data_IF_790272347132
#
_entry.id   IF_790272347132
#
_cell.length_a   1.000
_cell.length_b   1.000
_cell.length_c   1.000
_cell.angle_alpha   90.00
_cell.angle_beta   90.00
_cell.angle_gamma   90.00
#
_symmetry.space_group_name_H-M   'P 1'
#
loop_
_entity.id
_entity.type
_entity.pdbx_description
1 polymer ?
#
# COMPACT_ATOMS: atom_id res chain seq x y z
N UNK A 1 7.37 13.49 -17.05
CA UNK A 1 9.10 13.76 -16.68
C UNK A 1 9.59 14.44 -15.64
N UNK A 2 8.81 14.65 -14.43
CA UNK A 2 9.59 15.16 -13.21
C UNK A 2 9.77 13.84 -12.14
N UNK A 3 10.15 12.52 -12.51
CA UNK A 3 9.90 11.66 -11.40
C UNK A 3 11.49 11.41 -11.73
N UNK A 4 12.44 11.36 -13.06
CA UNK A 4 13.51 10.57 -12.85
C UNK A 4 14.94 11.49 -12.71
N UNK A 5 14.82 13.43 -12.85
CA UNK A 5 15.94 13.50 -12.82
C UNK A 5 16.55 14.27 -11.32
N UNK A 6 16.06 13.30 -9.97
CA UNK A 6 17.04 13.97 -8.53
C UNK A 6 17.66 12.82 -7.49
N UNK A 7 17.67 11.98 -8.15
CA UNK A 7 18.34 10.46 -7.06
C UNK A 7 19.43 10.45 -7.29
N UNK A 8 20.36 11.46 -8.32
CA UNK A 8 21.92 11.08 -8.67
C UNK A 8 23.00 12.09 -8.09
N UNK A 9 22.81 12.50 -6.41
CA UNK A 9 23.71 13.14 -5.71
C UNK A 9 23.55 12.81 -4.30
N UNK A 10 23.97 11.91 -3.68
CA UNK A 10 24.95 12.23 -2.77
C UNK A 10 25.62 10.71 -2.24
N UNK A 11 26.81 9.95 -2.96
CA UNK A 11 27.46 9.42 -2.64
C UNK A 11 28.55 9.84 -1.57
N UNK A 12 28.44 9.88 -0.23
CA UNK A 12 29.10 10.14 0.64
C UNK A 12 28.89 9.24 1.98
N UNK A 13 29.88 8.31 2.14
CA UNK A 13 30.18 7.05 3.23
C UNK A 13 29.53 7.64 4.39
N UNK A 14 28.21 7.11 4.42
CA UNK A 14 27.69 6.98 6.02
C UNK A 14 27.16 5.83 6.63
N UNK A 15 27.97 5.60 7.76
CA UNK A 15 27.84 4.03 8.63
C UNK A 15 26.15 4.14 8.77
N UNK A 16 26.26 2.97 8.17
CA UNK A 16 24.99 2.47 7.81
C UNK A 16 23.60 3.07 8.57
N UNK A 17 23.07 3.85 8.24
CA UNK A 17 21.79 4.55 9.15
C UNK A 17 20.48 3.55 9.16
N UNK A 18 20.03 3.34 9.76
CA UNK A 18 19.25 2.75 10.12
C UNK A 18 18.06 3.01 9.84
N UNK A 19 17.36 3.04 8.34
CA UNK A 19 16.26 3.36 8.14
C UNK A 19 14.99 3.31 8.69
N UNK A 20 13.74 3.65 8.73
CA UNK A 20 13.00 3.52 9.66
C UNK A 20 12.02 3.31 8.96
N UNK A 21 11.05 2.60 8.46
CA UNK A 21 9.60 2.44 7.95
C UNK A 21 8.29 1.72 8.19
N UNK A 22 7.82 2.57 8.42
CA UNK A 22 5.91 2.42 9.97
C UNK A 22 5.01 2.37 8.51
N UNK A 23 4.17 0.77 8.42
CA UNK A 23 3.42 0.59 7.42
C UNK A 23 2.13 0.51 8.99
N UNK A 24 0.74 1.16 8.32
CA UNK A 24 -0.27 1.06 9.45
C UNK A 24 -1.09 0.34 8.42
N UNK A 25 -1.60 -0.82 9.34
CA UNK A 25 -2.78 -2.06 8.85
C UNK A 25 -4.25 -1.22 9.18
N UNK A 26 -5.32 -0.73 8.27
CA UNK A 26 -6.76 -0.42 8.54
C UNK A 26 -7.70 -1.58 8.07
N UNK A 27 -8.91 -1.43 8.52
CA UNK A 27 -10.20 -2.32 7.92
C UNK A 27 -11.34 -2.85 8.94
N UNK A 28 -12.01 -3.38 8.24
CA UNK A 28 -13.27 -3.89 9.24
C UNK A 28 -12.65 -4.28 10.55
N UNK A 29 -13.79 -4.47 11.70
CA UNK A 29 -13.69 -5.31 12.40
C UNK A 29 -13.42 -6.87 11.90
N UNK A 30 -12.64 -7.94 12.41
CA UNK A 30 -12.79 -9.27 11.97
C UNK A 30 -12.12 -9.85 10.46
N UNK A 31 -11.51 -8.49 9.62
CA UNK A 31 -10.92 -8.24 8.78
C UNK A 31 -9.21 -9.27 8.46
N UNK A 32 -9.01 -9.28 10.02
CA UNK A 32 -7.53 -10.39 10.06
C UNK A 32 -6.42 -9.16 9.78
N UNK A 33 -6.36 -8.34 10.14
CA UNK A 33 -5.47 -7.23 10.72
C UNK A 33 -4.09 -7.71 11.19
N UNK A 34 -4.83 -8.19 12.84
CA UNK A 34 -3.52 -8.64 13.99
C UNK A 34 -3.30 -10.29 13.25
N UNK A 35 -3.86 -10.63 12.53
CA UNK A 35 -3.58 -11.91 11.96
C UNK A 35 -2.59 -11.98 10.96
N UNK A 36 -2.52 -11.15 10.00
CA UNK A 36 -1.38 -10.45 9.05
C UNK A 36 -0.29 -9.97 9.75
N UNK A 37 -0.48 -9.31 10.76
CA UNK A 37 0.63 -8.99 11.25
C UNK A 37 1.58 -9.80 11.33
N UNK A 38 0.70 -10.78 12.46
CA UNK A 38 1.25 -12.16 13.17
C UNK A 38 1.96 -13.35 12.45
N UNK A 39 1.60 -13.26 10.67
CA UNK A 39 2.04 -14.12 9.58
C UNK A 39 3.38 -13.21 9.03
N UNK A 40 3.25 -11.96 9.01
CA UNK A 40 4.22 -11.23 8.67
C UNK A 40 5.39 -11.43 9.58
N UNK A 41 5.30 -10.97 10.44
CA UNK A 41 6.33 -11.13 11.76
C UNK A 41 6.95 -12.57 11.55
N UNK A 42 6.20 -13.78 11.83
CA UNK A 42 6.65 -15.03 11.65
C UNK A 42 7.20 -15.31 10.55
N UNK A 43 6.85 -14.96 9.18
CA UNK A 43 7.62 -15.39 8.07
C UNK A 43 9.15 -14.20 8.58
N UNK A 44 9.00 -13.76 8.66
CA UNK A 44 10.13 -12.14 8.87
C UNK A 44 11.19 -13.26 10.30
N UNK A 45 10.94 -14.34 11.06
CA UNK A 45 11.44 -14.51 11.75
C UNK A 45 13.13 -14.84 11.95
N UNK A 46 13.72 -15.37 10.36
CA UNK A 46 14.84 -15.52 9.78
C UNK A 46 15.61 -13.91 9.51
N UNK A 47 14.87 -12.95 9.19
CA UNK A 47 15.63 -11.59 8.87
C UNK A 47 15.78 -10.74 10.07
N UNK A 48 14.65 -11.03 11.15
CA UNK A 48 14.75 -10.10 12.35
C UNK A 48 16.10 -9.96 13.41
N UNK A 49 16.59 -8.97 13.05
CA UNK A 49 17.96 -9.21 14.16
C UNK A 49 17.52 -9.46 15.70
N UNK A 50 18.00 -10.71 16.27
CA UNK A 50 17.54 -10.58 17.67
C UNK A 50 17.75 -9.93 18.57
N UNK A 51 16.80 -9.86 19.48
CA UNK A 51 16.38 -8.60 20.88
C UNK A 51 15.83 -7.40 20.31
N UNK A 52 15.42 -6.96 19.06
CA UNK A 52 15.13 -5.75 18.51
C UNK A 52 13.77 -5.96 18.47
N UNK A 53 12.52 -6.59 18.98
CA UNK A 53 11.78 -6.64 18.59
C UNK A 53 11.06 -6.04 19.68
N UNK A 54 10.07 -5.18 19.29
CA UNK A 54 9.76 -4.42 20.77
C UNK A 54 7.97 -3.72 19.94
N UNK A 55 7.10 -4.14 21.24
CA UNK A 55 5.88 -4.07 21.73
C UNK A 55 4.88 -3.20 22.46
N UNK A 56 4.36 -2.20 21.56
CA UNK A 56 3.70 -1.30 22.92
C UNK A 56 2.78 -1.63 23.41
N UNK A 57 2.42 -2.57 24.45
CA UNK A 57 1.53 -3.17 25.64
C UNK A 57 1.88 -4.69 25.58
N UNK A 58 1.86 -5.21 26.18
CA UNK A 58 1.83 -6.54 27.14
C UNK A 58 0.79 -7.62 26.75
N UNK A 59 0.68 -8.15 25.19
CA UNK A 59 -0.25 -9.18 24.97
C UNK A 59 -0.37 -9.15 23.40
N UNK A 60 -0.01 -9.04 22.38
CA UNK A 60 -1.00 -8.59 21.27
C UNK A 60 -0.32 -9.78 20.36
N UNK A 61 0.78 -10.33 20.71
CA UNK A 61 1.47 -11.77 19.85
C UNK A 61 1.50 -12.78 20.37
N UNK A 62 1.24 -13.11 21.71
CA UNK A 62 1.35 -14.04 22.48
C UNK A 62 0.34 -14.84 23.32
N UNK A 63 -1.41 -14.24 23.07
CA UNK A 63 -2.12 -14.55 23.63
C UNK A 63 -3.23 -15.13 22.18
N UNK A 64 -4.39 -15.75 22.60
CA UNK A 64 -5.44 -15.60 21.71
C UNK A 64 -5.81 -14.50 21.32
N UNK A 65 -6.57 -14.44 19.69
CA UNK A 65 -6.65 -13.16 19.05
C UNK A 65 -7.76 -12.81 19.76
N UNK A 66 -7.70 -11.38 20.40
CA UNK A 66 -9.11 -10.35 21.06
C UNK A 66 -8.91 -9.03 19.96
N UNK A 67 -10.24 -8.97 20.29
CA UNK A 67 -10.60 -7.64 19.40
C UNK A 67 -9.85 -6.67 19.79
N UNK A 68 -9.12 -6.22 18.56
CA UNK A 68 -8.56 -4.40 18.92
C UNK A 68 -9.47 -3.39 19.63
N UNK A 69 -8.62 -2.99 20.39
CA UNK A 69 -9.64 -1.68 21.23
C UNK A 69 -8.77 -0.59 20.80
N UNK A 70 -7.37 -0.32 21.29
CA UNK A 70 -6.60 0.35 21.05
C UNK A 70 -5.74 0.58 19.77
N UNK A 71 -4.96 1.41 18.81
CA UNK A 71 -3.87 1.36 18.43
C UNK A 71 -2.67 0.99 18.86
N UNK A 72 -2.37 0.14 18.47
CA UNK A 72 -1.19 -0.62 18.73
C UNK A 72 -0.07 -1.05 17.74
N UNK A 73 1.41 -1.03 18.34
CA UNK A 73 2.64 -0.84 17.52
C UNK A 73 3.59 -2.05 17.84
N UNK A 74 3.83 -2.81 16.70
CA UNK A 74 5.20 -3.88 16.61
C UNK A 74 6.27 -3.45 15.86
N UNK A 75 7.41 -3.05 16.76
CA UNK A 75 8.74 -2.63 16.26
C UNK A 75 9.66 -3.62 16.10
N UNK A 76 10.21 -3.99 14.91
CA UNK A 76 11.36 -4.83 15.36
C UNK A 76 12.28 -4.23 13.87
N UNK A 77 13.74 -5.26 13.89
CA UNK A 77 15.11 -4.34 12.98
C UNK A 77 15.45 -5.65 12.12
N UNK A 78 15.30 -5.27 10.90
CA UNK A 78 15.52 -5.98 9.91
C UNK A 78 16.36 -5.96 8.86
N UNK A 79 17.33 -6.96 8.98
CA UNK A 79 18.27 -6.95 7.55
C UNK A 79 17.78 -7.81 6.06
N UNK A 80 18.08 -6.58 5.20
CA UNK A 80 17.89 -7.61 3.84
C UNK A 80 18.85 -6.89 3.36
N UNK A 81 19.21 -7.61 2.19
CA UNK A 81 20.32 -7.58 1.12
C UNK A 81 21.82 -6.27 2.17
N UNK A 82 21.76 -6.96 3.44
CA UNK A 82 22.95 -5.46 3.64
C UNK A 82 22.28 -4.41 4.04
N UNK A 83 20.98 -4.13 3.79
CA UNK A 83 20.10 -3.06 4.71
C UNK A 83 19.89 -3.24 5.75
N UNK A 84 20.20 -2.39 6.72
CA UNK A 84 18.99 -2.20 8.12
C UNK A 84 17.57 -1.00 8.28
N UNK A 85 16.68 -2.04 8.57
CA UNK A 85 15.54 -1.01 8.49
C UNK A 85 15.03 -1.53 9.55
N UNK A 86 14.37 -0.31 10.37
CA UNK A 86 13.28 -0.32 11.23
C UNK A 86 12.39 -0.37 11.37
N UNK A 87 11.53 -1.64 10.77
CA UNK A 87 10.15 -2.07 10.28
C UNK A 87 8.84 -1.60 12.05
N UNK A 88 7.89 -1.18 11.53
CA UNK A 88 6.90 -0.73 12.66
C UNK A 88 5.89 -0.92 11.70
N UNK A 89 4.84 -2.20 12.34
CA UNK A 89 3.59 -2.58 12.05
C UNK A 89 2.65 -1.50 13.03
N UNK A 90 1.59 -0.77 12.57
CA UNK A 90 0.85 0.10 13.37
C UNK A 90 -0.63 -1.28 13.41
N UNK A 91 -1.17 -1.53 14.36
CA UNK A 91 -2.33 -2.14 13.73
C UNK A 91 -3.44 -1.28 14.98
N UNK A 92 -4.33 -1.55 14.40
CA UNK A 92 -5.74 -0.42 14.17
C UNK A 92 -6.82 -0.91 14.61
N UNK A 93 -7.58 -0.16 15.58
CA UNK A 93 -9.29 -0.95 15.86
C UNK A 93 -9.46 -1.12 14.69
N UNK A 94 -10.30 -2.04 14.64
CA UNK A 94 -11.72 -2.69 13.50
C UNK A 94 -12.51 -1.36 13.38
N UNK A 95 -12.61 -0.80 11.91
CA UNK A 95 -13.76 -0.20 11.65
C UNK A 95 -15.14 -1.09 11.85
N UNK A 96 -16.09 -0.35 12.49
CA UNK A 96 -17.32 -0.40 12.11
C UNK A 96 -18.31 0.29 12.81
N UNK A 97 -19.34 0.72 13.01
CA UNK A 97 -20.21 2.28 13.56
C UNK A 97 -19.93 2.50 14.55
N UNK A 98 -19.56 4.02 14.76
CA UNK A 98 -19.73 4.84 13.76
C UNK A 98 -18.41 5.14 12.65
N UNK A 99 -18.20 4.74 11.47
CA UNK A 99 -17.14 5.10 10.85
C UNK A 99 -16.64 6.19 10.98
N UNK A 100 -17.52 7.27 11.21
CA UNK A 100 -16.92 8.73 10.98
C UNK A 100 -16.18 9.05 12.09
N UNK A 101 -16.33 8.65 13.15
CA UNK A 101 -15.69 9.04 14.33
C UNK A 101 -14.32 8.41 14.26
N UNK A 102 -14.07 6.91 14.11
CA UNK A 102 -13.04 5.97 14.18
C UNK A 102 -12.16 6.75 12.86
N UNK A 103 -12.76 7.16 11.97
CA UNK A 103 -11.77 7.83 10.93
C UNK A 103 -11.51 8.66 10.48
N UNK A 104 -11.82 9.71 11.85
CA UNK A 104 -11.45 10.50 12.16
C UNK A 104 -9.99 10.59 13.50
N UNK A 105 -10.45 9.56 14.14
CA UNK A 105 -9.06 9.39 15.15
C UNK A 105 -7.87 8.92 14.01
N UNK A 106 -8.42 7.87 13.48
CA UNK A 106 -7.45 6.92 12.18
C UNK A 106 -6.39 8.52 11.91
N UNK A 107 -7.15 9.62 10.81
CA UNK A 107 -6.24 10.44 10.07
C UNK A 107 -5.91 11.70 11.21
N UNK A 108 -6.41 11.84 12.46
CA UNK A 108 -5.65 12.33 13.40
C UNK A 108 -4.28 11.76 13.98
N UNK A 109 -4.47 10.29 14.01
CA UNK A 109 -2.93 9.89 14.67
C UNK A 109 -2.45 10.38 13.23
N UNK A 110 -2.59 10.16 11.96
CA UNK A 110 -1.20 10.56 10.95
C UNK A 110 -1.08 11.80 10.88
N UNK A 111 -1.78 12.97 10.91
CA UNK A 111 -1.55 13.87 11.66
C UNK A 111 -0.63 14.26 12.40
N UNK A 112 -0.76 13.55 14.09
CA UNK A 112 0.15 13.53 14.43
C UNK A 112 1.48 13.37 14.36
N UNK A 113 1.64 12.23 13.28
CA UNK A 113 2.93 12.25 13.09
C UNK A 113 3.48 12.99 12.52
N UNK A 114 3.02 13.45 11.75
CA UNK A 114 3.59 14.90 10.77
C UNK A 114 3.59 15.63 11.42
N UNK A 115 2.80 15.89 12.41
CA UNK A 115 2.91 17.23 13.66
C UNK A 115 4.05 17.52 14.65
N UNK A 116 4.65 15.77 14.82
CA UNK A 116 5.58 15.68 15.57
C UNK A 116 7.15 16.08 15.07
N UNK A 117 7.47 15.58 13.17
CA UNK A 117 8.75 16.06 13.40
C UNK A 117 8.25 17.50 12.30
N UNK A 118 7.17 18.22 12.30
CA UNK A 118 6.92 19.69 11.97
C UNK A 118 7.60 20.49 13.35
N UNK A 119 7.18 19.87 14.16
CA UNK A 119 7.92 20.51 15.64
C UNK A 119 9.11 20.30 16.13
N UNK A 120 9.64 19.42 15.92
CA UNK A 120 11.12 19.27 15.81
C UNK A 120 11.78 20.14 14.70
N UNK A 121 11.44 19.97 13.24
CA UNK A 121 11.63 20.84 12.41
C UNK A 121 12.03 22.54 12.54
N UNK A 122 10.46 22.69 13.47
CA UNK A 122 10.99 24.08 14.22
C UNK A 122 11.56 24.78 15.17
N UNK A 123 12.37 23.32 15.94
CA UNK A 123 13.04 24.03 16.89
C UNK A 123 14.64 24.62 16.65
N UNK A 124 14.98 25.25 17.14
CA UNK A 124 16.54 26.09 17.28
C UNK A 124 17.50 24.86 17.29
N UNK A 125 17.64 24.15 18.32
CA UNK A 125 18.25 23.15 18.06
C UNK A 125 17.74 21.81 17.95
N UNK A 126 18.07 21.10 17.18
CA UNK A 126 17.64 19.90 16.14
C UNK A 126 18.07 18.77 16.45
N UNK A 127 17.67 17.58 17.10
CA UNK A 127 18.09 16.61 17.48
C UNK A 127 18.39 15.64 15.95
N UNK A 128 19.82 16.00 15.55
CA UNK A 128 20.11 15.04 14.30
C UNK A 128 20.05 13.74 14.41
N UNK A 129 19.75 13.10 15.67
CA UNK A 129 19.08 11.55 15.41
C UNK A 129 17.22 11.22 15.49
N UNK A 130 16.42 12.52 15.48
CA UNK A 130 14.93 12.53 15.48
C UNK A 130 14.95 10.87 14.05
N UNK A 131 14.09 10.30 14.74
CA UNK A 131 13.57 9.32 14.27
C UNK A 131 12.05 9.53 13.38
N UNK A 132 12.34 8.89 12.45
CA UNK A 132 11.13 9.15 11.15
C UNK A 132 9.81 8.31 11.71
N UNK A 133 8.46 9.45 12.34
CA UNK A 133 7.70 8.24 12.44
C UNK A 133 6.52 8.49 11.65
N UNK A 134 6.71 8.73 10.63
CA UNK A 134 5.76 8.95 9.42
C UNK A 134 4.91 7.83 9.20
N UNK A 135 3.87 7.49 8.98
CA UNK A 135 2.91 6.45 8.22
C UNK A 135 3.54 6.04 6.64
N UNK A 136 4.20 5.52 6.23
CA UNK A 136 4.87 5.63 4.58
C UNK A 136 3.64 4.97 3.83
N UNK A 137 3.10 3.53 4.47
CA UNK A 137 2.17 2.62 3.69
C UNK A 137 0.63 2.54 4.93
N UNK A 138 -0.70 2.78 4.91
CA UNK A 138 -1.44 2.00 4.37
C UNK A 138 -1.95 1.15 4.09
N UNK A 139 -1.87 0.25 4.69
CA UNK A 139 -2.65 -1.47 4.60
C UNK A 139 -4.20 -1.51 4.39
N UNK A 140 -4.88 -1.31 3.70
CA UNK A 140 -6.44 -1.34 3.32
C UNK A 140 -7.23 -2.53 3.17
N UNK A 141 -7.94 -3.28 4.35
CA UNK A 141 -8.16 -5.17 4.33
C UNK A 141 -9.64 -4.58 4.23
N UNK A 142 -9.86 -5.18 2.52
CA UNK A 142 -11.32 -4.80 2.00
C UNK A 142 -11.74 -6.06 2.36
N UNK A 143 -12.98 -6.58 2.50
CA UNK A 143 -13.51 -7.99 3.08
C UNK A 143 -14.54 -8.04 2.11
N UNK A 144 -14.01 -9.20 0.77
CA UNK A 144 -15.22 -9.43 0.11
C UNK A 144 -16.58 -10.27 0.21
N UNK A 145 -16.80 -9.53 1.29
CA UNK A 145 -18.56 -9.60 1.73
C UNK A 145 -19.55 -9.24 0.28
N UNK A 146 -20.20 -10.59 0.08
CA UNK A 146 -21.43 -10.17 -1.17
C UNK A 146 -21.09 -9.73 -2.71
N UNK A 147 -19.78 -9.91 -2.68
CA UNK A 147 -19.64 -10.06 -4.35
C UNK A 147 -19.90 -8.41 -4.76
N UNK A 148 -20.26 -8.11 -4.50
CA UNK A 148 -20.58 -6.74 -4.78
C UNK A 148 -19.69 -5.62 -5.54
N UNK A 149 -18.14 -6.21 -5.05
CA UNK A 149 -17.44 -4.91 -5.48
C UNK A 149 -17.05 -4.03 -3.97
N UNK A 150 -16.66 -3.15 -4.20
CA UNK A 150 -16.46 -2.06 -2.86
C UNK A 150 -17.73 -1.40 -2.50
N UNK A 151 -17.23 -1.20 -1.16
CA UNK A 151 -18.77 -0.89 -0.17
C UNK A 151 -18.55 0.29 -0.50
N UNK A 152 -19.72 1.15 0.19
CA UNK A 152 -20.01 2.84 -0.11
C UNK A 152 -19.14 3.64 1.41
N UNK A 153 -19.18 2.37 2.29
CA UNK A 153 -18.13 2.62 3.74
C UNK A 153 -16.20 2.58 3.12
N UNK A 154 -16.36 1.42 2.02
CA UNK A 154 -14.98 1.16 1.51
C UNK A 154 -14.68 2.54 0.88
N UNK A 155 -15.44 2.72 -0.16
CA UNK A 155 -15.49 4.12 -1.16
C UNK A 155 -14.76 5.19 -0.03
N UNK A 156 -15.56 5.58 0.98
CA UNK A 156 -15.73 6.69 1.76
C UNK A 156 -14.10 6.80 2.56
N UNK A 157 -13.66 5.26 3.16
CA UNK A 157 -12.59 5.47 3.60
C UNK A 157 -11.01 5.68 2.50
N UNK A 158 -11.26 4.86 1.80
CA UNK A 158 -10.15 4.97 0.87
C UNK A 158 -10.60 6.47 0.06
N UNK A 159 -10.89 7.35 -0.35
CA UNK A 159 -10.83 8.86 -0.44
C UNK A 159 -10.01 9.33 0.40
N UNK A 160 -11.02 9.09 1.55
CA UNK A 160 -10.03 10.07 3.26
C UNK A 160 -9.08 9.48 3.35
N UNK A 161 -8.25 8.24 3.40
CA UNK A 161 -7.27 7.75 4.16
C UNK A 161 -6.21 8.04 2.61
N UNK A 162 -6.15 8.32 1.46
CA UNK A 162 -5.71 8.25 0.74
C UNK A 162 -4.92 9.80 0.44
N UNK A 163 -5.59 11.04 0.91
CA UNK A 163 -5.82 12.10 0.84
C UNK A 163 -4.25 12.54 1.61
N UNK A 164 -4.03 11.41 2.51
CA UNK A 164 -3.05 11.95 3.84
C UNK A 164 -1.70 10.50 3.84
N UNK A 165 -1.69 9.22 3.31
CA UNK A 165 -0.94 8.39 3.23
C UNK A 165 -0.98 7.48 1.73
N UNK A 166 -0.37 6.84 1.21
CA UNK A 166 0.12 5.69 0.53
C UNK A 166 -0.80 4.74 0.81
N UNK A 167 -2.17 4.46 0.58
CA UNK A 167 -3.35 3.46 0.31
C UNK A 167 -3.09 2.27 -0.47
N UNK A 168 -2.50 1.18 0.02
CA UNK A 168 -2.74 -0.02 -0.56
C UNK A 168 -3.59 -0.96 -0.15
N UNK A 169 -5.12 -1.55 -1.29
CA UNK A 169 -6.44 -1.77 -0.81
C UNK A 169 -5.81 -3.76 -0.87
N UNK A 170 -6.17 -4.37 0.39
CA UNK A 170 -6.18 -5.54 0.34
C UNK A 170 -7.49 -6.23 0.63
N UNK A 171 -7.23 -7.96 -0.74
CA UNK A 171 -8.45 -8.54 -0.17
C UNK A 171 -7.96 -9.15 1.02
N UNK A 172 -8.45 -9.37 2.04
CA UNK A 172 -8.73 -10.44 3.04
C UNK A 172 -9.57 -11.02 3.11
N UNK A 173 -9.55 -12.26 3.19
CA UNK A 173 -9.54 -13.77 3.89
C UNK A 173 -10.15 -14.58 2.18
N UNK A 174 -9.01 -14.39 1.44
CA UNK A 174 -9.07 -14.64 0.12
C UNK A 174 -9.58 -16.17 -0.13
N UNK A 175 -9.10 -17.28 0.94
CA UNK A 175 -9.83 -18.56 1.22
C UNK A 175 -11.27 -18.53 0.92
N UNK A 176 -11.80 -17.14 1.57
CA UNK A 176 -13.55 -17.51 1.40
C UNK A 176 -14.10 -17.44 0.23
N UNK A 177 -12.89 -17.02 -1.25
CA UNK A 177 -13.56 -17.24 -2.34
C UNK A 177 -13.10 -18.25 -3.59
N UNK A 178 -13.80 -18.58 -4.18
CA UNK A 178 -13.81 -19.73 -5.29
C UNK A 178 -12.52 -18.49 -5.83
N UNK A 179 -11.90 -18.96 -6.95
CA UNK A 179 -10.25 -18.85 -7.70
C UNK A 179 -11.44 -17.96 -9.13
N UNK A 180 -12.76 -17.97 -8.99
CA UNK A 180 -13.08 -17.62 -10.46
C UNK A 180 -14.33 -15.87 -10.03
N UNK A 181 -14.38 -16.32 -8.93
CA UNK A 181 -14.88 -15.20 -7.95
C UNK A 181 -13.67 -14.23 -7.36
N UNK A 182 -12.80 -14.84 -7.48
CA UNK A 182 -11.44 -14.09 -6.49
C UNK A 182 -10.82 -12.91 -8.30
N UNK A 183 -10.72 -13.72 -9.20
CA UNK A 183 -10.55 -13.20 -10.16
C UNK A 183 -11.66 -11.93 -10.32
N UNK A 184 -12.80 -11.95 -10.40
CA UNK A 184 -14.52 -10.99 -10.93
C UNK A 184 -14.00 -9.84 -9.49
N UNK A 185 -13.77 -10.57 -8.57
CA UNK A 185 -13.44 -9.33 -7.31
C UNK A 185 -12.54 -8.13 -7.65
N UNK A 186 -11.25 -8.94 -8.15
CA UNK A 186 -9.64 -8.10 -8.41
C UNK A 186 -10.16 -7.49 -10.02
N UNK A 187 -10.52 -7.47 -10.74
CA UNK A 187 -10.97 -6.63 -11.68
C UNK A 187 -12.16 -5.71 -11.63
N UNK A 188 -13.09 -6.04 -10.55
CA UNK A 188 -14.14 -5.10 -10.37
C UNK A 188 -13.55 -4.42 -9.25
N UNK A 189 -12.81 -4.43 -8.66
CA UNK A 189 -12.49 -3.27 -7.21
C UNK A 189 -11.59 -2.26 -7.96
N UNK A 190 -10.45 -2.77 -9.42
CA UNK A 190 -9.70 -2.35 -9.81
C UNK A 190 -10.65 -1.36 -10.75
N UNK A 191 -11.44 -1.82 -11.36
CA UNK A 191 -11.86 -0.38 -12.91
C UNK A 191 -12.93 0.30 -11.59
N UNK A 192 -13.80 0.14 -10.49
CA UNK A 192 -14.40 0.57 -9.35
C UNK A 192 -13.45 1.81 -9.19
N UNK A 193 -11.90 1.63 -8.72
CA UNK A 193 -10.95 2.56 -8.20
C UNK A 193 -10.76 3.14 -8.99
N UNK A 194 -10.29 2.82 -10.27
CA UNK A 194 -9.30 3.72 -11.21
C UNK A 194 -10.25 4.45 -12.23
N UNK A 195 -11.45 3.92 -12.79
CA UNK A 195 -12.31 4.37 -13.99
C UNK A 195 -13.39 5.41 -13.47
N UNK A 196 -14.04 4.00 -12.41
CA UNK A 196 -15.50 4.98 -12.26
C UNK A 196 -14.97 6.04 -11.09
N UNK A 197 -14.36 5.69 -9.85
CA UNK A 197 -14.31 6.48 -8.68
C UNK A 197 -13.11 7.41 -8.60
N UNK A 198 -12.30 7.18 -9.69
CA UNK A 198 -10.95 7.38 -9.53
C UNK A 198 -10.32 7.82 -7.47
N UNK A 199 -10.60 7.22 -7.32
CA UNK A 199 -9.96 7.18 -5.81
C UNK A 199 -8.15 7.17 -6.02
N UNK A 200 -7.38 7.77 -5.64
CA UNK A 200 -5.68 8.35 -5.85
C UNK A 200 -5.17 7.51 -4.75
N UNK A 201 -5.65 6.35 -5.04
CA UNK A 201 -4.34 5.10 -4.20
C UNK A 201 -3.39 4.77 -4.10
N UNK A 202 -2.37 4.15 -3.70
CA UNK A 202 -1.30 4.43 -4.26
C UNK A 202 -1.29 3.86 -5.71
N UNK A 203 -0.60 4.42 -6.93
CA UNK A 203 -0.29 3.95 -8.25
C UNK A 203 -0.61 4.75 -8.90
N UNK A 204 -2.04 5.62 -8.41
CA UNK A 204 -2.86 6.81 -8.92
C UNK A 204 -1.95 8.10 -9.50
N UNK A 205 -1.76 8.14 -10.92
CA UNK A 205 -1.12 9.21 -11.39
C UNK A 205 -2.01 10.23 -12.14
N UNK A 206 -2.04 10.93 -11.80
CA UNK A 206 -2.75 12.24 -12.53
C UNK A 206 -1.98 12.31 -13.93
N UNK A 207 -2.80 11.83 -14.47
CA UNK A 207 -2.95 12.46 -16.31
C UNK A 207 -3.35 12.78 -16.80
N UNK A 208 -2.57 14.45 -17.24
CA UNK A 208 -3.01 15.83 -17.19
C UNK A 208 -3.97 15.27 -18.68
N UNK A 209 -5.29 15.13 -18.78
CA UNK A 209 -5.74 14.97 -19.86
C UNK A 209 -5.97 16.66 -20.57
N UNK A 210 -5.17 15.99 -22.20
CA UNK A 210 -4.73 17.17 -22.04
C UNK A 210 -6.16 18.07 -22.85
N UNK A 211 -6.61 18.88 -22.36
CA UNK A 211 -7.31 20.16 -22.59
C UNK A 211 -7.72 20.20 -24.09
N UNK A 212 -8.97 20.27 -24.46
CA UNK A 212 -8.99 21.24 -25.87
C UNK A 212 -8.51 22.07 -26.09
N UNK A 213 -7.81 22.32 -27.28
CA UNK A 213 -7.48 23.84 -27.64
C UNK A 213 -8.13 25.11 -27.45
N UNK A 214 -8.44 25.60 -26.81
CA UNK A 214 -9.06 27.06 -26.45
C UNK A 214 -7.91 28.27 -27.93
N UNK A 215 -8.26 27.99 -28.61
CA UNK A 215 -7.94 28.72 -30.02
C UNK A 215 -9.37 29.79 -30.63
N UNK A 216 -9.30 30.60 -30.06
CA UNK A 216 -9.68 32.02 -30.35
C UNK A 216 -10.62 32.07 -31.43
N UNK A 217 -11.93 32.02 -31.83
CA UNK A 217 -12.96 32.35 -33.03
C UNK A 217 -12.25 34.05 -33.11
N UNK A 218 -11.52 34.11 -34.17
CA UNK A 218 -11.99 35.67 -35.15
C UNK A 218 -11.87 34.85 -36.75
N UNK A 219 -12.71 35.03 -37.47
CA UNK A 219 -13.59 34.36 -38.42
C UNK A 219 -12.73 35.14 -39.78
N UNK A 220 -12.70 33.62 -40.57
CA UNK A 220 -13.32 33.99 -42.16
C UNK A 220 -13.15 32.44 -43.02
N UNK A 221 -14.32 32.39 -43.89
CA UNK A 221 -14.61 31.50 -45.49
C UNK A 221 -13.51 30.48 -45.33
N UNK A 222 -13.84 29.65 -45.47
CA UNK A 222 -14.06 28.63 -46.76
C UNK A 222 -14.73 27.40 -46.69
N UNK A 223 -15.87 27.22 -47.43
CA UNK A 223 -17.08 25.75 -47.55
C UNK A 223 -15.90 24.74 -48.44
N UNK A 224 -15.69 23.95 -47.72
CA UNK A 224 -15.65 22.83 -48.52
C UNK A 224 -14.74 21.68 -48.06
N UNK A 225 -15.47 20.33 -47.31
CA UNK A 225 -15.40 19.13 -47.70
C UNK A 225 -16.14 18.18 -46.28
N UNK A 226 -16.93 17.86 -46.80
CA UNK A 226 -17.98 16.72 -45.71
C UNK A 226 -17.28 15.76 -46.09
N UNK A 227 -16.33 15.14 -45.05
CA UNK A 227 -15.55 13.78 -44.91
C UNK A 227 -16.01 13.30 -44.00
N UNK A 228 -17.11 12.54 -43.79
CA UNK A 228 -17.36 11.51 -42.66
C UNK A 228 -16.22 11.19 -42.26
N UNK A 229 -16.11 11.27 -40.87
CA UNK A 229 -15.25 10.12 -39.46
C UNK A 229 -15.97 11.03 -38.43
N UNK A 230 -17.02 9.46 -38.41
CA UNK A 230 -17.91 9.08 -37.21
C UNK A 230 -16.66 8.77 -35.82
N UNK A 231 -17.25 9.66 -35.21
CA UNK A 231 -16.25 10.04 -34.01
C UNK A 231 -16.62 9.01 -32.89
N UNK A 232 -15.76 7.80 -33.26
CA UNK A 232 -15.96 6.84 -31.86
C UNK A 232 -14.39 6.90 -31.35
N UNK A 233 -14.30 8.43 -30.57
CA UNK A 233 -13.35 8.37 -29.57
C UNK A 233 -13.94 7.64 -28.78
N UNK A 234 -13.37 6.45 -28.24
CA UNK A 234 -13.89 5.55 -27.01
C UNK A 234 -13.14 6.80 -26.32
N UNK A 235 -13.34 7.09 -25.36
CA UNK A 235 -12.34 7.69 -23.81
C UNK A 235 -11.67 6.43 -23.11
N UNK A 236 -10.53 6.86 -23.39
CA UNK A 236 -9.62 5.61 -22.88
C UNK A 236 -9.99 5.42 -21.79
N UNK A 237 -9.84 4.21 -21.25
CA UNK A 237 -10.11 3.51 -19.58
C UNK A 237 -8.83 4.31 -18.70
N UNK A 238 -8.81 5.73 -17.91
CA UNK A 238 -7.72 5.93 -17.57
C UNK A 238 -6.67 4.87 -16.29
N UNK A 239 -6.94 4.33 -16.12
CA UNK A 239 -6.00 2.92 -15.73
C UNK A 239 -5.24 2.85 -17.53
N UNK A 240 -5.74 2.55 -18.35
CA UNK A 240 -5.50 1.78 -19.81
C UNK A 240 -4.52 3.31 -19.84
N UNK A 241 -4.67 4.43 -19.83
CA UNK A 241 -3.81 5.49 -19.74
C UNK A 241 -2.72 5.59 -19.14
N UNK A 242 -2.62 5.25 -17.74
CA UNK A 242 -1.57 5.01 -16.68
C UNK A 242 -0.75 3.99 -17.22
N UNK A 243 -1.01 2.60 -17.67
CA UNK A 243 -0.27 1.44 -18.17
C UNK A 243 0.53 1.60 -19.45
N UNK A 244 -0.20 2.49 -20.35
CA UNK A 244 0.50 2.81 -21.60
C UNK A 244 1.69 4.06 -21.47
N UNK A 245 1.45 4.77 -20.37
CA UNK A 245 2.25 5.78 -20.15
C UNK A 245 3.80 4.83 -19.47
N UNK A 246 3.19 3.97 -18.32
CA UNK A 246 4.37 3.69 -17.87
C UNK A 246 4.81 2.70 -18.78
N UNK A 247 4.44 1.94 -19.38
CA UNK A 247 4.83 1.20 -20.20
C UNK A 247 5.93 2.03 -21.42
N UNK A 248 5.21 2.72 -21.98
CA UNK A 248 6.26 3.88 -22.73
C UNK A 248 7.76 4.07 -22.17
N UNK A 249 7.17 4.27 -20.56
CA UNK A 249 8.19 4.92 -19.71
C UNK A 249 9.50 3.50 -19.48
N UNK A 250 9.38 2.53 -19.48
CA UNK A 250 9.68 1.41 -19.69
C UNK A 250 10.43 1.39 -20.63
N UNK A 251 9.96 1.42 -21.73
CA UNK A 251 10.20 1.24 -23.40
C UNK A 251 11.24 2.36 -23.45
N UNK A 252 11.79 3.64 -23.47
CA UNK A 252 12.24 4.82 -23.77
C UNK A 252 13.50 4.55 -22.38
N UNK A 253 13.23 4.54 -20.75
CA UNK A 253 14.13 5.05 -20.19
C UNK A 253 14.94 3.87 -19.63
N UNK A 254 14.31 2.58 -19.94
CA UNK A 254 14.75 1.41 -18.70
C UNK A 254 14.26 1.97 -17.72
N UNK A 255 13.55 2.58 -17.20
CA UNK A 255 13.32 2.97 -15.49
C UNK A 255 12.63 1.50 -14.79
N UNK A 256 13.47 1.62 -13.99
CA UNK A 256 13.55 -0.09 -13.28
C UNK A 256 11.89 0.45 -11.73
N UNK A 257 11.48 1.69 -11.80
CA UNK A 257 10.61 1.86 -11.08
C UNK A 257 9.30 1.83 -11.83
N UNK A 258 9.61 2.44 -13.32
CA UNK A 258 7.96 2.33 -13.80
C UNK A 258 7.71 0.91 -14.35
N UNK A 259 8.77 -0.13 -14.28
CA UNK A 259 8.01 -1.37 -14.20
C UNK A 259 7.42 -1.53 -13.02
N UNK A 260 8.09 -2.09 -11.43
CA UNK A 260 8.10 -2.09 -10.35
C UNK A 260 6.49 -1.74 -10.23
N UNK A 261 6.19 -0.21 -10.59
CA UNK A 261 4.64 0.36 -10.74
C UNK A 261 3.78 -0.64 -11.45
N UNK A 262 4.40 -1.11 -12.89
CA UNK A 262 3.60 -1.87 -13.85
C UNK A 262 2.92 -3.34 -13.24
N UNK A 263 3.88 -3.88 -12.51
CA UNK A 263 4.19 -5.06 -11.88
C UNK A 263 3.01 -4.57 -10.72
N UNK A 264 2.96 -3.94 -9.81
CA UNK A 264 2.34 -3.72 -8.97
C UNK A 264 0.48 -3.09 -9.24
N UNK A 265 0.25 -2.23 -10.15
CA UNK A 265 -0.85 -2.01 -10.86
C UNK A 265 -1.38 -3.50 -11.24
N UNK A 266 -0.68 -4.21 -12.15
CA UNK A 266 -1.66 -5.58 -12.46
C UNK A 266 -1.79 -6.69 -11.53
N UNK A 267 -1.32 -6.12 -10.52
CA UNK A 267 -1.26 -7.57 -9.68
C UNK A 267 -2.61 -6.76 -8.18
N UNK A 268 -3.01 -5.55 -8.38
CA UNK A 268 -3.57 -5.01 -7.55
C UNK A 268 -5.10 -5.68 -7.60
N UNK A 269 -5.98 -5.46 -6.66
CA UNK A 269 -5.65 -5.79 -5.33
C UNK A 269 -5.18 -7.08 -4.78
N UNK A 270 -4.09 -6.98 -3.42
CA UNK A 270 -3.49 -7.96 -3.50
C UNK A 270 -4.11 -9.11 -2.34
N UNK A 271 -4.06 -10.28 -2.46
CA UNK A 271 -5.24 -11.26 -1.73
C UNK A 271 -4.28 -12.04 -0.70
N UNK A 272 -4.89 -11.68 0.42
CA UNK A 272 -3.71 -11.93 1.82
C UNK A 272 -4.70 -13.45 2.14
N UNK A 273 -4.29 -13.94 2.99
CA UNK A 273 -4.29 -14.90 3.79
C UNK A 273 -3.79 -15.72 4.97
N UNK A 274 -3.87 -14.89 5.77
CA UNK A 274 -3.35 -14.98 7.55
C UNK A 274 -2.98 -16.80 8.22
N UNK A 275 -2.25 -17.42 8.70
CA UNK A 275 -1.99 -18.55 9.43
C UNK A 275 -3.01 -18.57 10.33
N UNK A 276 -3.64 -20.29 10.51
CA UNK A 276 -4.27 -20.36 12.03
C UNK A 276 -3.53 -20.69 12.87
N UNK A 277 -3.82 -20.14 14.54
CA UNK A 277 -3.03 -20.19 15.27
C UNK A 277 -3.51 -21.01 16.43
N UNK A 278 -2.65 -22.09 17.15
CA UNK A 278 -3.62 -22.76 18.49
C UNK A 278 -3.74 -21.70 19.38
N UNK A 279 -5.05 -21.74 19.90
CA UNK A 279 -5.79 -20.88 21.12
C UNK A 279 -4.87 -20.89 22.32
N UNK A 280 -4.09 -22.04 22.27
CA UNK A 280 -3.26 -22.28 23.94
C UNK A 280 -2.08 -22.14 23.90
N UNK A 281 -1.76 -21.86 22.52
CA UNK A 281 0.06 -21.50 22.39
C UNK A 281 0.17 -20.31 21.62
N UNK A 282 -1.04 -19.52 20.98
CA UNK A 282 -0.32 -18.36 19.73
C UNK A 282 0.60 -19.02 19.04
N UNK A 283 0.90 -20.21 18.39
CA UNK A 283 1.75 -20.20 17.78
C UNK A 283 0.94 -20.87 16.32
N UNK A 284 1.71 -20.95 15.49
CA UNK A 284 1.29 -21.87 13.94
C UNK A 284 0.66 -22.97 14.23
N UNK A 285 -0.19 -23.32 13.45
CA UNK A 285 -0.45 -25.10 13.52
C UNK A 285 0.23 -25.57 12.75
N UNK A 286 0.84 -26.61 13.16
CA UNK A 286 1.53 -27.37 12.59
C UNK A 286 1.03 -27.75 11.65
N UNK A 287 1.15 -27.79 10.41
CA UNK A 287 0.98 -28.57 9.15
C UNK A 287 2.30 -29.30 8.94
N UNK A 288 1.46 -30.66 8.66
CA UNK A 288 2.67 -31.84 8.25
C UNK A 288 2.46 -32.01 6.80
N UNK A 289 4.21 -32.18 6.43
CA UNK A 289 4.04 -32.34 4.42
C UNK A 289 3.46 -33.81 4.08
N UNK A 290 2.81 -34.32 4.60
CA UNK A 290 2.16 -35.70 4.37
C UNK A 290 0.72 -35.88 3.62
N UNK A 291 0.08 -33.95 4.40
CA UNK A 291 -1.58 -34.03 3.98
C UNK A 291 -1.27 -33.10 2.92
N UNK A 292 -0.32 -32.18 2.38
CA UNK A 292 -0.22 -31.57 0.89
C UNK A 292 -0.03 -32.10 0.05
N UNK A 293 0.16 -33.48 -0.12
CA UNK A 293 0.04 -34.72 -1.49
C UNK A 293 -0.79 -35.37 -1.74
N UNK A 294 -1.76 -35.50 -0.83
CA UNK A 294 -3.18 -35.64 -1.05
C UNK A 294 -4.13 -35.02 -2.54
N UNK A 295 -3.43 -33.88 -2.81
CA UNK A 295 -4.71 -33.00 -3.87
C UNK A 295 -3.64 -32.78 -5.19
N UNK A 296 -2.26 -33.55 -5.57
CA UNK A 296 -1.97 -34.09 -7.34
C UNK A 296 -2.85 -34.88 -8.01
N UNK A 297 -3.91 -34.70 -8.70
CA UNK A 297 -4.29 -34.88 -9.62
C UNK A 297 -3.61 -34.79 -10.81
N UNK A 298 -3.48 -35.98 -11.50
CA UNK A 298 -2.72 -36.06 -13.03
C UNK A 298 -3.10 -34.99 -13.75
N UNK A 299 -2.23 -34.19 -14.39
CA UNK A 299 -2.67 -33.27 -15.28
C UNK A 299 -0.95 -33.22 -16.10
N UNK A 300 -0.01 -33.74 -16.64
CA UNK A 300 0.85 -33.89 -17.40
C UNK A 300 0.72 -34.15 -18.46
N UNK A 301 0.28 -33.12 -19.46
CA UNK A 301 0.25 -32.52 -20.85
C UNK A 301 0.15 -31.84 -21.43
N UNK A 302 0.62 -30.35 -22.42
CA UNK A 302 0.08 -29.99 -23.38
C UNK A 302 -1.14 -29.37 -23.84
N UNK A 303 -0.46 -27.99 -23.85
CA UNK A 303 -0.60 -27.02 -24.84
C UNK A 303 0.05 -25.50 -24.47
N UNK A 304 1.45 -25.58 -25.10
CA UNK A 304 1.78 -23.87 -25.34
C UNK A 304 0.55 -22.85 -26.01
N UNK A 305 0.52 -21.81 -25.85
CA UNK A 305 0.44 -20.52 -26.24
C UNK A 305 0.31 -19.21 -25.79
N UNK A 306 0.79 -18.01 -25.78
CA UNK A 306 0.65 -16.77 -26.16
C UNK A 306 0.78 -15.90 -24.32
N UNK A 307 1.72 -15.74 -23.73
CA UNK A 307 1.89 -15.06 -22.81
C UNK A 307 3.14 -14.60 -22.27
N UNK A 308 4.24 -15.30 -22.85
CA UNK A 308 5.44 -15.47 -22.22
C UNK A 308 6.34 -14.37 -22.10
N UNK A 309 6.11 -13.21 -22.36
CA UNK A 309 7.15 -12.16 -22.40
C UNK A 309 7.64 -11.72 -21.32
N UNK A 310 6.39 -11.55 -20.12
CA UNK A 310 6.29 -10.85 -19.47
C UNK A 310 6.60 -11.90 -17.91
N UNK A 311 6.24 -13.10 -18.28
CA UNK A 311 6.70 -14.33 -17.40
C UNK A 311 7.95 -14.49 -17.41
N UNK A 312 8.93 -14.86 -18.34
CA UNK A 312 10.26 -15.10 -18.91
C UNK A 312 11.03 -14.64 -17.83
N UNK A 313 11.06 -12.63 -18.03
CA UNK A 313 11.80 -11.83 -17.53
C UNK A 313 11.80 -11.84 -15.89
N UNK A 314 10.31 -12.36 -15.12
CA UNK A 314 10.27 -12.41 -14.12
C UNK A 314 10.87 -13.50 -13.25
N UNK A 315 11.28 -14.59 -13.73
CA UNK A 315 12.01 -15.84 -13.50
C UNK A 315 13.54 -15.70 -14.26
N UNK A 316 13.88 -14.31 -14.70
CA UNK A 316 15.75 -14.90 -14.84
C UNK A 316 16.33 -14.20 -14.17
N UNK A 317 15.78 -14.17 -13.02
CA UNK A 317 17.03 -13.14 -11.76
C UNK A 317 16.59 -13.61 -10.06
N UNK A 318 17.92 -14.34 -9.96
CA UNK A 318 17.52 -15.25 -8.65
C UNK A 318 16.94 -16.28 -8.27
N UNK A 319 17.96 -17.47 -8.70
CA UNK A 319 17.45 -18.41 -8.34
C UNK A 319 17.73 -18.60 -6.87
N UNK A 320 17.02 -17.82 -5.78
CA UNK A 320 16.89 -17.91 -4.81
C UNK A 320 16.40 -19.66 -4.29
N UNK A 321 18.00 -20.82 -4.36
CA UNK A 321 17.08 -22.10 -3.27
C UNK A 321 16.72 -21.32 -2.05
N UNK A 322 15.39 -21.40 -2.21
CA UNK A 322 14.54 -21.10 -0.71
C UNK A 322 14.93 -22.43 -0.01
N UNK A 323 16.17 -22.18 0.58
CA UNK A 323 15.95 -23.91 1.51
C UNK A 323 14.72 -23.65 2.63
N UNK A 324 13.68 -23.94 2.24
CA UNK A 324 12.41 -24.03 2.98
C UNK A 324 13.20 -25.52 3.83
N UNK A 325 13.29 -24.18 5.44
CA UNK A 325 13.37 -25.66 6.36
C UNK A 325 12.23 -26.50 6.32
N UNK A 326 12.38 -27.62 6.11
CA UNK A 326 11.19 -28.58 6.16
C UNK A 326 10.92 -28.59 7.76
N UNK A 327 9.79 -28.34 8.19
CA UNK A 327 9.16 -28.41 9.89
C UNK A 327 7.91 -27.98 9.24
N UNK A 328 7.37 -26.78 9.18
CA UNK A 328 5.99 -26.12 9.46
C UNK A 328 5.80 -25.24 8.31
N UNK A 329 4.78 -25.57 7.44
CA UNK A 329 4.32 -24.59 6.67
C UNK A 329 3.34 -23.83 7.75
N UNK A 330 3.17 -22.45 7.29
CA UNK A 330 2.10 -21.17 7.60
C UNK A 330 1.18 -21.74 6.76
N UNK A 331 -0.09 -21.63 7.35
CA UNK A 331 -1.39 -21.77 6.60
C UNK A 331 -2.58 -21.96 7.59
N UNK A 332 -4.08 -22.14 7.01
CA UNK A 332 -5.16 -22.48 7.39
C UNK A 332 -5.67 -24.02 7.37
N UNK A 333 -6.19 -24.59 8.43
CA UNK A 333 -6.52 -26.32 7.94
C UNK A 333 -8.02 -26.07 7.78
N UNK A 334 -8.27 -26.84 7.05
CA UNK A 334 -9.96 -27.08 6.73
C UNK A 334 -9.84 -28.80 6.50
N UNK A 335 -11.67 -29.12 7.04
CA UNK A 335 -11.47 -30.01 6.70
C UNK A 335 -11.51 -30.88 5.48
N UNK A 336 -11.68 -29.88 3.91
CA UNK A 336 -11.22 -30.63 2.83
C UNK A 336 -9.48 -30.16 2.79
N UNK A 337 -9.23 -29.71 2.73
CA UNK A 337 -7.85 -29.08 2.34
C UNK A 337 -7.37 -28.16 3.33
N UNK A 338 -5.59 -28.05 3.09
CA UNK A 338 -4.58 -27.12 3.72
C UNK A 338 -4.77 -26.12 2.92
N UNK A 339 -4.57 -24.53 3.53
CA UNK A 339 -4.34 -23.51 2.79
C UNK A 339 -2.94 -22.49 2.99
N UNK A 340 -2.02 -22.63 2.42
CA UNK A 340 -0.45 -22.23 2.85
C UNK A 340 -0.84 -20.83 2.44
N UNK A 341 -0.32 -19.83 3.43
CA UNK A 341 0.22 -18.88 3.04
C UNK A 341 1.34 -18.35 2.13
N UNK A 342 2.05 -19.05 2.09
CA UNK A 342 3.37 -18.61 1.06
C UNK A 342 3.31 -18.99 -0.25
N UNK A 343 2.26 -20.05 -0.61
CA UNK A 343 1.81 -20.26 -1.71
C UNK A 343 1.37 -19.14 -3.09
N UNK A 344 1.83 -18.76 -3.91
CA UNK A 344 1.72 -18.24 -4.89
C UNK A 344 0.23 -18.63 -5.32
N UNK A 345 0.33 -19.65 -5.49
CA UNK A 345 -1.54 -19.82 -6.42
C UNK A 345 -2.84 -19.64 -5.48
N UNK A 346 -2.22 -19.42 -3.79
CA UNK A 346 -3.43 -19.81 -2.72
C UNK A 346 -3.50 -18.06 -2.14
N UNK A 347 -2.16 -17.65 -1.99
CA UNK A 347 -1.98 -15.98 -1.54
C UNK A 347 -0.86 -15.10 -2.32
N UNK A 348 -1.41 -13.89 -2.29
CA UNK A 348 -0.20 -12.83 -3.05
C UNK A 348 0.86 -12.01 -2.01
N UNK A 349 1.09 -13.10 -0.85
CA UNK A 349 1.91 -12.69 0.49
C UNK A 349 3.08 -12.44 -0.08
N UNK A 350 3.70 -13.32 -0.75
CA UNK A 350 5.20 -12.95 -1.41
C UNK A 350 5.41 -12.01 -2.52
N UNK A 351 4.54 -11.46 -2.97
CA UNK A 351 4.50 -9.93 -3.59
C UNK A 351 4.15 -9.15 -2.93
N UNK A 352 3.46 -9.27 -1.76
CA UNK A 352 2.91 -7.91 -0.81
C UNK A 352 4.55 -7.95 0.09
N UNK A 353 5.05 -8.77 0.65
CA UNK A 353 6.91 -8.51 1.08
C UNK A 353 7.45 -7.98 -0.28
N UNK A 354 7.65 -8.59 -0.81
CA UNK A 354 8.72 -8.22 -1.90
C UNK A 354 8.00 -6.18 -2.74
N UNK A 355 6.98 -6.03 -2.45
CA UNK A 355 6.50 -4.65 -2.78
C UNK A 355 6.98 -3.91 -1.70
N UNK A 356 6.57 -4.23 -0.39
CA UNK A 356 6.87 -3.35 1.34
C UNK A 356 8.02 -3.12 1.14
N UNK A 357 9.04 -3.95 1.24
CA UNK A 357 10.24 -4.38 1.79
C UNK A 357 11.50 -4.01 0.89
N UNK A 358 10.80 -4.61 -0.49
CA UNK A 358 12.09 -4.18 -1.43
C UNK A 358 11.96 -3.12 -2.45
N UNK A 359 10.87 -3.55 -3.33
CA UNK A 359 10.60 -2.86 -4.68
C UNK A 359 10.16 -1.03 -4.70
N UNK A 360 9.14 -1.30 -3.90
CA UNK A 360 8.63 0.24 -3.65
C UNK A 360 8.56 1.01 -2.37
N UNK A 361 9.77 0.30 -1.64
CA UNK A 361 9.82 0.95 -0.17
C UNK A 361 10.08 2.32 -0.37
N UNK A 362 11.16 2.62 -0.90
CA UNK A 362 12.10 4.18 -0.71
C UNK A 362 10.69 5.02 -1.54
N UNK A 363 10.12 4.36 -2.51
CA UNK A 363 9.22 5.01 -3.48
C UNK A 363 7.87 5.40 -2.29
N UNK A 364 7.76 4.31 -1.73
CA UNK A 364 6.46 4.91 -0.35
C UNK A 364 7.24 6.02 0.54
N UNK A 365 8.62 5.93 0.98
CA UNK A 365 9.26 6.77 1.74
C UNK A 365 8.95 8.61 0.56
N UNK A 366 9.73 8.14 0.01
CA UNK A 366 9.81 9.64 -0.69
C UNK A 366 8.21 10.20 -0.74
N UNK A 367 7.21 10.22 -1.55
CA UNK A 367 5.63 9.92 -1.83
C UNK A 367 5.46 10.75 -0.13
N UNK A 368 6.08 9.66 0.87
CA UNK A 368 5.23 10.16 2.32
C UNK A 368 6.03 11.62 2.80
N UNK A 369 6.85 11.36 2.02
CA UNK A 369 8.19 13.10 2.48
C UNK A 369 7.80 14.14 1.31
N UNK A 370 7.86 13.67 0.27
CA UNK A 370 7.11 14.93 -1.18
C UNK A 370 5.94 15.60 -0.92
N UNK A 371 5.35 14.34 -0.76
CA UNK A 371 3.64 15.11 -1.58
C UNK A 371 3.00 15.06 -0.08
N UNK A 372 3.07 13.81 0.75
CA UNK A 372 2.17 14.23 1.81
C UNK A 372 2.49 15.08 2.99
N UNK A 373 3.78 14.55 3.84
CA UNK A 373 4.25 15.74 4.86
C UNK A 373 4.48 17.06 4.50
N UNK A 374 4.94 17.31 2.79
CA UNK A 374 4.73 18.86 2.39
C UNK A 374 3.64 19.50 1.84
N UNK A 375 2.44 18.50 1.83
CA UNK A 375 1.35 19.34 1.74
C UNK A 375 0.75 19.63 3.29
N UNK A 376 0.96 18.59 4.24
CA UNK A 376 0.52 19.07 5.53
C UNK A 376 1.15 20.12 6.27
N UNK A 377 2.74 20.62 6.15
CA UNK A 377 3.50 21.38 6.14
C UNK A 377 3.06 22.57 5.76
N UNK A 378 2.83 23.01 4.66
CA UNK A 378 2.20 23.59 3.96
C UNK A 378 1.00 24.24 4.17
N UNK A 379 0.31 23.18 4.62
CA UNK A 379 -1.33 23.89 4.94
C UNK A 379 -1.04 24.26 6.66
N UNK A 380 -0.15 23.65 7.39
CA UNK A 380 -0.39 24.16 8.66
C UNK A 380 0.94 25.55 8.80
N UNK A 381 1.71 26.07 7.82
CA UNK A 381 2.47 27.17 7.67
C UNK A 381 0.93 28.52 7.04
N UNK A 382 0.29 28.18 6.76
CA UNK A 382 -0.59 28.89 5.58
C UNK A 382 -1.96 28.85 7.15
N UNK A 383 -1.86 28.02 7.60
CA UNK A 383 -3.39 27.93 8.98
C UNK A 383 -2.66 28.95 9.99
N UNK A 384 -1.21 29.18 10.33
CA UNK A 384 -0.82 30.01 11.16
C UNK A 384 -0.20 30.83 11.11
N UNK A 385 -0.12 31.65 9.34
CA UNK A 385 -0.08 32.94 8.85
C UNK A 385 -1.54 33.63 8.84
N UNK A 386 -2.47 32.93 8.75
CA UNK A 386 -3.65 33.11 8.67
C UNK A 386 -4.19 33.55 10.20
N UNK A 387 -4.00 32.86 11.32
CA UNK A 387 -4.34 33.58 12.41
C UNK A 387 -3.40 34.41 13.24
N UNK A 388 -1.63 34.52 12.66
CA UNK A 388 -1.19 35.67 13.33
C UNK A 388 -2.31 36.79 12.45
N UNK A 389 -2.31 37.07 11.04
CA UNK A 389 -3.08 38.04 10.59
C UNK A 389 -4.30 38.50 10.84
N UNK A 390 -5.22 37.44 11.19
CA UNK A 390 -6.51 37.59 12.22
C UNK A 390 -6.31 38.26 13.73
N UNK A 391 -5.08 38.24 14.29
CA UNK A 391 -4.85 38.51 15.98
C UNK A 391 -4.30 39.86 15.60
N UNK A 392 -3.65 40.19 14.58
CA UNK A 392 -3.12 41.72 14.31
C UNK A 392 -3.60 42.23 14.13
N UNK A 393 -4.56 42.03 13.48
CA UNK A 393 -6.63 42.79 12.76
C UNK A 393 -7.21 43.19 14.23
N UNK A 394 -7.39 41.97 14.92
CA UNK A 394 -7.91 42.38 16.17
C UNK A 394 -7.28 43.02 17.02
N UNK A 395 -5.75 43.57 16.66
CA UNK A 395 -5.51 44.47 18.00
C UNK A 395 -5.75 45.85 17.13
N UNK A 396 -5.29 45.96 15.64
CA UNK A 396 -5.23 47.35 15.00
C UNK A 396 -7.17 48.01 15.36
N UNK A 397 -7.83 46.96 15.17
CA UNK A 397 -9.31 47.61 15.31
C UNK A 397 -9.41 48.14 16.90
N UNK A 398 -8.68 47.03 17.78
CA UNK A 398 -9.04 47.55 19.12
C UNK A 398 -7.96 49.18 19.56
N UNK A 399 -6.94 49.05 19.12
CA UNK A 399 -6.00 50.61 18.67
C UNK A 399 -6.99 51.29 18.29
N UNK A 400 -7.80 51.49 17.02
CA UNK A 400 -8.39 52.21 16.40
C UNK A 400 -9.80 52.99 17.35
N UNK A 401 -10.22 52.13 18.04
CA UNK A 401 -11.27 52.27 19.09
C UNK A 401 -10.98 52.92 20.51
N UNK A 402 -10.17 52.91 20.34
CA UNK A 402 -9.54 54.11 21.85
C UNK A 402 -8.55 55.14 21.52
#
# INVERSE_FOLDING_TARGET
MLYSQKLSQNSYSKKESITSFNIMIVGATGSGKTSFIRTFCEFLKQDIIQGTYKETGNKALKNSLQSTEEIYTTSMHIEENGKRTALTFIDTPGISSPVIQQLQSLTSYIDSQYFRTLAEESKLQRDAKAVDTHVHACLYFIVGAGFQGLSEVDKFILKVLSSRVNVIPILSKADTLTSAQHQWLKETIKEEIFNIYRIPVYGHIQVEDSEEGEYSKDGKDDENDIKDTNFDKKDEAHLSKIINMLQDCMFKDMDEDACAMLEYLHTMPFSMISYEENFETGRPIEIRSHEINGCQTSTESLQENYNDSVAKIINSSEKTQTMINHNQALGRRYPWSVVECCNPDHCDFLLLKRMLLSTHRDMLKIDTSECFYENYRTQQLISHQKDKASTMNSQLKKANLS
#
